data_IF_426765396051
#
_entry.id   IF_426765396051
#
_cell.length_a   1.000
_cell.length_b   1.000
_cell.length_c   1.000
_cell.angle_alpha   90.00
_cell.angle_beta   90.00
_cell.angle_gamma   90.00
#
_symmetry.space_group_name_H-M   'P 1'
#
loop_
_entity.id
_entity.type
_entity.pdbx_description
1 polymer ?
#
# COMPACT_ATOMS: atom_id res chain seq x y z
N UNK A 1 15.55 -0.82 23.07
CA UNK A 1 14.25 -1.41 23.14
C UNK A 1 13.47 -1.40 22.09
N UNK A 2 13.41 -0.31 21.16
CA UNK A 2 12.29 0.23 19.87
C UNK A 2 13.07 -0.83 18.51
N UNK A 3 14.36 -1.49 18.34
CA UNK A 3 14.33 -2.40 17.26
C UNK A 3 14.22 -3.68 17.59
N UNK A 4 14.33 -4.16 19.12
CA UNK A 4 13.84 -5.37 19.24
C UNK A 4 12.40 -5.51 19.15
N UNK A 5 11.48 -4.35 19.66
CA UNK A 5 9.91 -4.53 18.93
C UNK A 5 9.61 -4.65 17.69
N UNK A 6 10.35 -3.73 17.09
CA UNK A 6 10.34 -3.93 15.44
C UNK A 6 10.97 -5.10 14.97
N UNK A 7 11.98 -6.44 15.76
CA UNK A 7 11.87 -7.57 15.24
C UNK A 7 11.26 -7.93 15.65
N UNK A 8 10.26 -7.96 16.30
CA UNK A 8 9.01 -8.48 17.03
C UNK A 8 8.45 -8.78 16.19
N UNK A 9 7.69 -7.27 15.67
CA UNK A 9 6.68 -7.46 14.91
C UNK A 9 6.93 -7.69 13.21
N UNK A 10 8.40 -7.58 12.85
CA UNK A 10 8.31 -8.44 11.43
C UNK A 10 8.64 -9.79 11.69
N UNK A 11 8.77 -10.67 13.23
CA UNK A 11 8.62 -11.90 13.66
C UNK A 11 6.77 -12.61 12.90
N UNK A 12 6.09 -11.44 13.68
CA UNK A 12 5.08 -11.55 13.75
C UNK A 12 4.54 -11.82 12.29
N UNK A 13 4.95 -10.94 11.34
CA UNK A 13 4.30 -10.28 10.30
C UNK A 13 4.77 -11.54 9.35
N UNK A 14 6.15 -12.14 9.48
CA UNK A 14 6.50 -13.26 8.35
C UNK A 14 5.35 -14.60 8.66
N UNK A 15 5.37 -15.17 10.15
CA UNK A 15 4.64 -16.20 10.29
C UNK A 15 2.98 -15.94 9.67
N UNK A 16 2.33 -14.64 10.26
CA UNK A 16 0.87 -14.12 9.84
C UNK A 16 0.45 -14.15 8.33
N UNK A 17 1.40 -13.61 7.37
CA UNK A 17 1.46 -13.46 6.04
C UNK A 17 1.50 -14.41 5.37
N UNK A 18 2.35 -15.56 5.56
CA UNK A 18 1.92 -16.78 4.76
C UNK A 18 0.91 -17.65 5.11
N UNK A 19 0.37 -17.57 6.33
CA UNK A 19 -1.28 -18.31 7.07
C UNK A 19 -2.23 -17.11 6.16
N UNK A 20 -2.16 -15.94 6.24
CA UNK A 20 -3.29 -15.08 5.61
C UNK A 20 -3.30 -15.21 4.32
N UNK A 21 -2.14 -15.28 3.26
CA UNK A 21 -2.26 -15.62 1.82
C UNK A 21 -2.93 -16.97 1.56
N UNK A 22 -3.09 -18.19 2.47
CA UNK A 22 -3.63 -19.25 2.58
C UNK A 22 -4.59 -19.50 2.77
N UNK A 23 -5.29 -18.52 3.73
CA UNK A 23 -6.64 -18.70 3.65
C UNK A 23 -7.23 -17.80 3.50
N UNK A 24 -7.20 -16.17 3.40
CA UNK A 24 -8.39 -15.19 3.08
C UNK A 24 -7.66 -14.79 1.66
N UNK A 25 -6.72 -15.09 1.17
CA UNK A 25 -6.31 -14.53 -0.71
C UNK A 25 -6.83 -15.35 -1.80
N UNK A 26 -7.36 -17.35 -1.37
CA UNK A 26 -7.38 -18.13 -2.39
C UNK A 26 -8.11 -17.83 -3.39
N UNK A 27 -9.20 -16.78 -3.40
CA UNK A 27 -10.24 -16.57 -4.53
C UNK A 27 -9.74 -15.16 -5.12
N UNK A 28 -8.51 -14.90 -4.80
CA UNK A 28 -7.83 -13.49 -5.55
C UNK A 28 -7.43 -13.75 -6.59
N UNK A 29 -7.85 -12.92 -7.81
CA UNK A 29 -6.86 -13.00 -9.14
C UNK A 29 -5.19 -12.72 -8.98
N UNK A 30 -4.79 -12.98 -9.57
CA UNK A 30 -3.23 -12.67 -9.74
C UNK A 30 -2.85 -12.27 -10.87
N UNK A 31 -2.00 -11.43 -11.07
CA UNK A 31 -1.80 -10.39 -11.94
C UNK A 31 -1.64 -11.20 -13.41
N UNK A 32 -1.40 -10.82 -14.90
CA UNK A 32 -1.15 -11.53 -15.54
C UNK A 32 0.23 -11.08 -16.03
N UNK A 33 0.96 -9.76 -15.52
CA UNK A 33 2.15 -9.31 -15.54
C UNK A 33 3.06 -9.69 -14.40
N UNK A 34 4.60 -9.75 -15.13
CA UNK A 34 5.85 -9.70 -14.15
C UNK A 34 6.57 -8.88 -13.99
N UNK A 35 7.53 -8.55 -13.31
CA UNK A 35 8.67 -7.51 -13.12
C UNK A 35 9.20 -7.09 -13.96
N UNK A 36 9.27 -8.21 -14.72
CA UNK A 36 10.19 -7.75 -16.17
C UNK A 36 9.12 -7.02 -17.17
N UNK A 37 7.85 -7.10 -17.58
CA UNK A 37 7.25 -6.99 -18.65
C UNK A 37 6.40 -5.47 -17.79
N UNK A 38 6.76 -5.49 -16.77
CA UNK A 38 5.90 -3.98 -15.88
C UNK A 38 7.41 -3.13 -16.57
N UNK A 39 8.66 -3.33 -16.41
CA UNK A 39 9.26 -2.63 -16.92
C UNK A 39 9.42 -2.31 -18.50
N UNK A 40 8.46 -2.97 -19.04
CA UNK A 40 8.53 -2.72 -20.74
C UNK A 40 7.26 -1.61 -21.21
N UNK A 41 6.32 -1.21 -20.09
CA UNK A 41 5.25 -0.07 -20.06
C UNK A 41 6.05 1.31 -20.56
N UNK A 42 5.21 1.95 -20.95
CA UNK A 42 5.57 3.37 -21.13
C UNK A 42 6.03 3.62 -20.36
N UNK A 43 7.03 4.88 -20.24
CA UNK A 43 7.82 5.51 -19.18
C UNK A 43 7.20 6.61 -17.97
N UNK A 44 6.24 6.89 -18.64
CA UNK A 44 5.53 7.47 -17.59
C UNK A 44 4.25 6.89 -17.00
N UNK A 45 3.96 5.96 -17.23
CA UNK A 45 3.20 4.83 -17.15
C UNK A 45 3.25 4.13 -15.45
N UNK A 46 1.97 4.18 -14.53
CA UNK A 46 1.86 3.36 -13.72
C UNK A 46 2.65 1.91 -13.57
N UNK A 47 2.66 0.98 -14.67
CA UNK A 47 3.04 0.02 -14.85
C UNK A 47 4.60 0.07 -14.52
N UNK A 48 5.27 1.11 -15.48
CA UNK A 48 6.94 1.14 -15.69
C UNK A 48 7.13 1.75 -14.04
N UNK A 49 6.34 2.28 -13.67
CA UNK A 49 6.72 2.86 -11.86
C UNK A 49 6.70 1.79 -10.81
N UNK A 50 6.00 1.12 -11.07
CA UNK A 50 6.08 -0.04 -10.38
C UNK A 50 7.13 -0.91 -10.57
N UNK A 51 7.48 -1.20 -12.16
CA UNK A 51 8.67 -1.94 -13.05
C UNK A 51 10.08 -1.67 -11.50
N UNK A 52 10.10 -0.31 -11.73
CA UNK A 52 11.18 0.64 -10.86
C UNK A 52 11.21 0.72 -9.69
N UNK A 53 9.96 0.32 -8.89
CA UNK A 53 9.70 0.23 -7.84
C UNK A 53 10.22 -1.46 -7.19
N UNK A 54 9.92 -2.00 -8.21
CA UNK A 54 10.46 -3.36 -7.45
C UNK A 54 11.93 -3.40 -8.11
N UNK A 55 12.13 -3.12 -9.00
CA UNK A 55 14.04 -2.90 -9.08
C UNK A 55 14.88 -2.58 -8.53
N UNK A 56 14.66 -1.14 -8.00
CA UNK A 56 15.07 -0.67 -7.14
C UNK A 56 15.08 -0.77 -5.68
N UNK A 57 14.37 -1.96 -5.05
CA UNK A 57 14.45 -2.35 -3.83
C UNK A 57 14.40 -4.04 -3.65
N UNK A 58 14.86 -4.37 -4.84
CA UNK A 58 15.29 -5.32 -5.57
C UNK A 58 13.97 -6.73 -4.91
N UNK A 59 12.84 -6.52 -4.98
CA UNK A 59 12.08 -7.28 -4.79
C UNK A 59 11.22 -7.97 -5.41
N UNK A 60 10.08 -8.85 -5.41
CA UNK A 60 9.86 -9.60 -5.93
C UNK A 60 8.27 -9.88 -6.03
N UNK A 61 7.50 -9.41 -6.68
CA UNK A 61 5.84 -8.99 -6.89
C UNK A 61 5.45 -10.79 -6.31
N UNK A 62 4.54 -10.19 -5.26
CA UNK A 62 3.89 -11.42 -4.68
C UNK A 62 2.72 -11.57 -4.89
N UNK A 63 2.29 -13.09 -5.67
CA UNK A 63 1.03 -13.40 -6.52
C UNK A 63 -0.37 -12.49 -5.16
N UNK A 64 -1.16 -12.00 -5.30
CA UNK A 64 -2.10 -12.19 -4.93
C UNK A 64 -1.88 -11.01 -3.85
N UNK A 65 -0.86 -9.93 -3.99
CA UNK A 65 -0.59 -8.65 -3.36
C UNK A 65 -0.20 -7.69 -4.24
N UNK A 66 -0.10 -7.48 -5.50
CA UNK A 66 0.29 -6.40 -6.07
C UNK A 66 -0.11 -5.25 -6.30
N UNK A 67 -1.44 -4.78 -5.83
CA UNK A 67 -2.27 -4.03 -5.43
C UNK A 67 -1.79 -3.43 -4.02
N UNK A 68 -0.92 -3.68 -2.98
CA UNK A 68 -0.37 -3.47 -2.13
C UNK A 68 0.89 -3.02 -2.26
N UNK A 69 1.71 -2.98 -3.28
CA UNK A 69 3.02 -2.56 -3.72
C UNK A 69 2.43 -1.34 -4.67
N UNK A 70 1.05 -1.34 -5.35
CA UNK A 70 1.05 0.25 -5.89
C UNK A 70 0.75 1.40 -5.10
N UNK A 71 0.14 0.71 -3.83
CA UNK A 71 -0.03 1.51 -2.38
C UNK A 71 1.03 2.45 -1.98
N UNK A 72 2.48 1.37 -2.27
CA UNK A 72 3.35 2.60 -1.98
C UNK A 72 3.68 3.45 -2.65
N UNK A 73 2.84 3.45 -4.22
CA UNK A 73 3.29 4.45 -5.33
C UNK A 73 2.85 5.43 -5.02
N UNK A 74 1.13 5.41 -4.97
CA UNK A 74 0.40 6.25 -4.68
C UNK A 74 -0.07 6.72 -3.49
N UNK A 75 0.49 6.27 -2.15
CA UNK A 75 0.92 7.21 -0.78
C UNK A 75 2.14 7.50 -0.83
N UNK A 76 2.98 7.13 -1.12
CA UNK A 76 4.60 7.37 -1.06
C UNK A 76 4.79 6.95 0.21
N UNK A 77 4.22 6.22 1.01
CA UNK A 77 4.62 5.31 1.83
C UNK A 77 6.18 4.58 1.65
N UNK A 78 7.13 4.49 2.23
CA UNK A 78 8.26 3.99 2.39
C UNK A 78 8.19 2.76 2.57
N UNK A 79 9.11 1.97 2.29
CA UNK A 79 9.35 0.39 2.57
C UNK A 79 9.47 -0.31 3.71
N UNK A 80 9.98 1.24 5.36
CA UNK A 80 10.51 0.56 6.68
C UNK A 80 9.09 0.64 7.02
N UNK A 81 9.50 -0.44 8.25
CA UNK A 81 8.19 -0.95 8.95
C UNK A 81 7.06 0.07 9.39
N UNK A 82 7.26 0.89 10.43
CA UNK A 82 6.87 2.17 9.97
C UNK A 82 6.16 3.00 9.29
N UNK A 83 6.64 2.69 8.07
CA UNK A 83 5.99 3.69 6.77
C UNK A 83 4.56 2.11 6.71
N UNK A 84 5.23 0.86 6.21
CA UNK A 84 4.02 -0.08 6.41
C UNK A 84 2.94 0.42 7.23
N UNK A 85 3.09 -0.01 8.51
CA UNK A 85 2.09 0.78 8.96
C UNK A 85 1.31 2.10 9.09
N UNK A 86 1.86 2.94 8.97
CA UNK A 86 2.03 4.41 8.57
C UNK A 86 0.78 4.30 7.52
N UNK A 87 1.05 3.41 5.85
CA UNK A 87 0.32 2.86 5.21
C UNK A 87 -1.18 2.32 5.44
N UNK A 88 -0.77 1.37 6.17
CA UNK A 88 -2.26 1.15 7.17
C UNK A 88 -3.28 1.77 7.06
N UNK A 89 -3.09 3.02 8.30
CA UNK A 89 -3.39 4.05 8.53
C UNK A 89 -3.94 4.76 7.61
N UNK A 90 -3.11 4.95 6.40
CA UNK A 90 -3.60 6.19 5.28
C UNK A 90 -5.11 5.08 4.54
N UNK A 91 -4.73 3.71 4.17
CA UNK A 91 -5.91 2.83 4.01
C UNK A 91 -7.17 2.89 5.02
N UNK A 92 -6.66 2.88 6.29
CA UNK A 92 -7.74 2.91 6.97
C UNK A 92 -8.71 4.28 6.98
N UNK A 93 -7.95 5.42 6.63
CA UNK A 93 -8.31 6.90 6.22
C UNK A 93 -8.86 6.96 5.15
N UNK A 94 -8.64 6.00 4.02
CA UNK A 94 -9.03 6.17 2.62
C UNK A 94 -10.09 5.44 2.73
N UNK A 95 -10.75 4.82 3.53
CA UNK A 95 -12.41 4.09 3.85
C UNK A 95 -12.10 2.54 3.73
N UNK A 96 -10.36 2.05 3.47
CA UNK A 96 -10.52 0.38 3.70
C UNK A 96 -10.70 -0.54 4.88
N UNK A 97 -11.81 -1.04 4.82
CA UNK A 97 -11.77 -1.73 6.80
C UNK A 97 -11.45 -3.73 5.93
N UNK A 98 -10.54 -4.16 6.59
CA UNK A 98 -9.93 -5.45 6.56
C UNK A 98 -9.80 -5.88 7.59
N UNK A 99 -9.41 -7.43 8.52
CA UNK A 99 -9.03 -7.83 9.62
C UNK A 99 -7.52 -7.44 9.51
N UNK A 100 -6.63 -7.80 8.61
CA UNK A 100 -5.38 -7.76 8.75
C UNK A 100 -5.00 -6.11 8.52
N UNK A 101 -5.82 -5.19 8.41
CA UNK A 101 -4.93 -3.96 8.49
C UNK A 101 -5.47 -3.27 9.71
N UNK A 102 -6.76 -3.72 10.47
CA UNK A 102 -6.93 -3.43 11.74
C UNK A 102 -5.97 -4.02 12.92
N UNK A 103 -5.24 -5.24 12.43
CA UNK A 103 -4.27 -5.67 13.13
C UNK A 103 -3.34 -5.02 12.82
N UNK A 104 -3.09 -4.41 12.15
CA UNK A 104 -1.46 -3.46 11.76
C UNK A 104 -1.77 -2.55 12.65
N UNK A 105 -2.77 -1.97 12.41
CA UNK A 105 -3.07 -0.70 13.41
C UNK A 105 -2.94 -0.60 14.95
N UNK A 106 -3.65 -1.80 15.23
CA UNK A 106 -3.69 -1.58 16.62
C UNK A 106 -2.24 -2.45 17.30
N UNK A 107 -1.43 -3.45 16.03
CA UNK A 107 -0.42 -3.49 16.78
C UNK A 107 0.71 -2.17 16.87
N UNK A 108 0.69 -1.77 15.64
CA UNK A 108 1.19 -0.96 15.19
C UNK A 108 0.95 0.64 16.28
N UNK A 109 -0.29 0.83 17.09
CA UNK A 109 -0.23 1.74 18.10
C UNK A 109 0.26 1.42 19.32
N UNK A 110 0.30 -0.08 20.10
CA UNK A 110 0.65 -0.37 21.24
C UNK A 110 1.97 -0.52 21.26
N UNK A 111 2.93 -1.11 20.28
CA UNK A 111 3.77 -1.70 20.53
C UNK A 111 4.72 -0.32 19.83
N UNK A 112 4.38 0.51 18.82
CA UNK A 112 5.03 1.20 18.52
C UNK A 112 4.48 3.03 18.53
N UNK A 113 4.20 3.55 19.85
CA UNK A 113 3.50 4.50 19.98
C UNK A 113 4.07 5.88 19.68
N UNK A 114 6.09 5.65 19.67
CA UNK A 114 6.52 6.88 19.26
C UNK A 114 6.07 7.08 17.82
N UNK A 115 5.28 6.33 16.45
CA UNK A 115 4.96 6.56 15.64
C UNK A 115 3.44 7.38 15.39
N UNK A 116 3.41 7.11 16.70
CA UNK A 116 1.40 7.52 16.40
C UNK A 116 1.42 8.99 15.39
N UNK A 117 2.19 9.81 15.72
CA UNK A 117 2.31 10.87 14.83
C UNK A 117 1.99 10.89 13.96
N UNK A 118 3.35 10.36 12.90
CA UNK A 118 3.17 9.73 11.80
C UNK A 118 1.83 8.83 11.02
N UNK A 119 1.46 8.04 12.22
CA UNK A 119 0.37 7.19 11.56
C UNK A 119 -1.08 8.33 11.81
N UNK A 120 -1.30 8.80 12.34
CA UNK A 120 -2.63 10.10 12.48
C UNK A 120 -2.05 11.48 11.40
N UNK A 121 -1.10 12.02 11.13
CA UNK A 121 -0.69 12.51 9.68
C UNK A 121 -1.56 11.50 8.68
N UNK A 122 -0.78 10.56 8.56
CA UNK A 122 -0.64 9.38 6.94
C UNK A 122 -2.90 8.86 7.01
N UNK A 123 -3.63 8.74 8.17
CA UNK A 123 -4.61 8.37 8.24
C UNK A 123 -5.78 9.61 7.89
N UNK A 124 -4.90 11.21 7.92
CA UNK A 124 -5.85 12.30 7.60
C UNK A 124 -5.56 12.48 6.31
N UNK A 125 -4.26 12.19 5.72
CA UNK A 125 -3.63 11.98 4.54
C UNK A 125 -5.01 11.14 3.69
N UNK A 126 -5.22 9.92 4.03
CA UNK A 126 -6.23 9.36 3.34
C UNK A 126 -7.78 9.80 3.24
N UNK A 127 -8.22 10.44 4.29
CA UNK A 127 -9.29 11.11 4.56
C UNK A 127 -9.44 12.38 3.20
N UNK A 128 -8.49 12.66 3.19
CA UNK A 128 -8.16 13.94 2.29
C UNK A 128 -8.17 13.76 0.91
N UNK A 129 -7.89 12.41 0.27
CA UNK A 129 -7.82 11.77 -0.82
C UNK A 129 -8.97 10.98 -1.33
N UNK A 130 -8.98 11.03 -2.83
CA UNK A 130 -10.22 10.07 -3.42
C UNK A 130 -10.27 9.03 -2.97
N UNK A 131 -11.24 7.96 -2.47
CA UNK A 131 -11.20 6.59 -2.58
C UNK A 131 -10.84 5.63 -3.75
N UNK A 132 -9.96 5.17 -3.09
CA UNK A 132 -9.06 4.33 -4.23
C UNK A 132 -8.67 3.13 -3.42
N UNK A 133 -8.83 2.70 -2.24
CA UNK A 133 -8.80 1.17 -1.84
C UNK A 133 -9.79 -0.08 -2.55
N UNK A 134 -10.46 0.47 -3.25
CA UNK A 134 -11.39 -0.75 -4.32
C UNK A 134 -11.15 -0.72 -5.48
N UNK A 135 -10.16 0.12 -6.12
CA UNK A 135 -9.69 0.07 -8.07
C UNK A 135 -8.87 -1.14 -8.11
N UNK A 136 -9.03 -1.41 -9.44
CA UNK A 136 -8.51 -2.61 -10.36
C UNK A 136 -7.45 -1.93 -10.53
N UNK A 137 -6.02 -1.86 -10.39
CA UNK A 137 -4.93 -1.21 -10.88
C UNK A 137 -4.28 -1.68 -11.46
N UNK A 138 -4.43 -2.85 -11.63
CA UNK A 138 -4.11 -3.73 -13.27
C UNK A 138 -4.91 -3.01 -14.13
N UNK A 139 -5.88 -2.92 -14.71
CA UNK A 139 -6.37 -1.96 -15.32
C UNK A 139 -6.03 -1.23 -16.05
N UNK A 140 -5.09 -0.53 -15.02
CA UNK A 140 -4.58 1.53 -15.03
C UNK A 140 -2.98 1.37 -14.87
N UNK A 141 -2.41 0.05 -15.48
CA UNK A 141 -0.95 -0.01 -15.48
C UNK A 141 -0.57 0.74 -16.49
N UNK A 142 -1.46 1.22 -17.79
CA UNK A 142 -1.14 1.77 -18.70
C UNK A 142 -1.25 3.09 -18.53
N UNK A 143 -2.21 3.35 -17.93
CA UNK A 143 -2.63 5.08 -17.42
C UNK A 143 -0.72 5.70 -17.13
N UNK A 144 -1.21 6.74 -17.21
CA UNK A 144 0.50 8.32 -16.56
C UNK A 144 -0.06 8.13 -15.29
N UNK A 145 1.39 7.94 -14.83
CA UNK A 145 1.34 7.70 -13.06
C UNK A 145 0.82 9.03 -12.68
N UNK A 146 1.67 10.56 -13.21
CA UNK A 146 1.25 11.56 -12.45
C UNK A 146 -0.30 12.05 -12.56
N UNK A 147 -0.68 11.56 -13.47
CA UNK A 147 -2.24 11.62 -13.83
C UNK A 147 -2.73 11.55 -12.94
N UNK A 148 -2.92 10.06 -12.79
CA UNK A 148 -3.95 8.92 -11.81
C UNK A 148 -3.41 9.21 -10.51
N UNK A 149 -1.95 9.72 -10.15
CA UNK A 149 -1.74 9.95 -8.51
C UNK A 149 -2.57 11.59 -8.29
N UNK A 150 -2.05 12.73 -9.80
CA UNK A 150 -3.24 13.53 -8.92
C UNK A 150 -4.75 13.91 -8.63
N UNK A 151 -4.87 12.70 -9.41
CA UNK A 151 -6.41 12.47 -9.66
C UNK A 151 -6.94 11.71 -8.10
N UNK A 152 -6.34 11.07 -8.34
CA UNK A 152 -6.39 10.54 -6.60
C UNK A 152 -5.87 11.55 -5.29
N UNK A 153 -5.27 12.15 -5.43
CA UNK A 153 -4.53 13.43 -3.97
C UNK A 153 -6.10 14.24 -3.74
N UNK A 154 -6.61 14.35 -5.45
CA UNK A 154 -7.60 15.40 -5.16
C UNK A 154 -8.83 15.03 -4.78
N UNK A 155 -9.16 15.16 -3.68
CA UNK A 155 -10.75 15.08 -2.84
C UNK A 155 -11.86 15.57 -3.70
N UNK A 156 -12.47 15.28 -4.69
CA UNK A 156 -13.46 16.64 -5.23
C UNK A 156 -13.93 17.76 -4.19
N UNK A 157 -12.99 18.53 -5.24
CA UNK A 157 -13.86 20.64 -4.32
C UNK A 157 -15.35 20.26 -4.75
N UNK A 158 -16.21 19.88 -3.48
CA UNK A 158 -17.32 20.38 -3.30
C UNK A 158 -17.66 22.13 -4.42
N UNK A 159 -18.15 21.71 -5.52
CA UNK A 159 -18.51 22.91 -6.46
C UNK A 159 -19.97 23.42 -5.43
N UNK A 160 -19.97 24.28 -4.69
CA UNK A 160 -21.41 25.19 -4.05
C UNK A 160 -22.05 26.01 -5.56
N UNK A 161 -22.73 25.13 -5.75
CA UNK A 161 -23.58 26.09 -6.87
C UNK A 161 -24.37 26.81 -6.00
#
# INVERSE_FOLDING_TARGET
MKKIRVRFLLFVYDKTQKLYRKYFKKKKRQWQFNEEQLLQFKEDSLGRKLGEFYKKHGFSMIPKMENHDVHHLITGCGTQFEDEIAMQYLLLGNGKLNAHLLAAVVLGTLILPEYLKLYMKAYRKGQNMRPFYHWDFESLLWQNFDHLNDYIRQKETTVLY
#
